data_IF_364168602552
#
_entry.id   IF_364168602552
#
_cell.length_a   1.000
_cell.length_b   1.000
_cell.length_c   1.000
_cell.angle_alpha   90.00
_cell.angle_beta   90.00
_cell.angle_gamma   90.00
#
_symmetry.space_group_name_H-M   'P 1'
#
loop_
_entity.id
_entity.type
_entity.pdbx_description
1 polymer ?
#
# COMPACT_ATOMS: atom_id res chain seq x y z
N UNK A 1 -25.54 18.19 -16.26
CA UNK A 1 -25.08 16.76 -15.66
C UNK A 1 -25.62 16.62 -14.25
N UNK A 2 -26.44 15.81 -13.85
CA UNK A 2 -26.77 15.78 -12.53
C UNK A 2 -25.38 15.15 -11.75
N UNK A 3 -25.66 15.78 -10.71
CA UNK A 3 -23.98 15.21 -9.67
C UNK A 3 -24.36 13.66 -9.21
N UNK A 4 -25.79 13.01 -9.52
CA UNK A 4 -26.33 11.63 -9.24
C UNK A 4 -25.90 10.20 -9.90
N UNK A 5 -25.11 10.72 -10.85
CA UNK A 5 -24.30 9.85 -11.79
C UNK A 5 -22.87 9.99 -11.95
N UNK A 6 -21.90 9.00 -11.37
CA UNK A 6 -20.74 9.20 -11.82
C UNK A 6 -20.04 8.54 -13.06
N UNK A 7 -19.39 9.02 -14.19
CA UNK A 7 -19.03 8.11 -15.35
C UNK A 7 -18.41 7.04 -14.90
N UNK A 8 -18.91 6.27 -15.60
CA UNK A 8 -17.88 4.66 -15.35
C UNK A 8 -16.63 5.16 -15.43
N UNK A 9 -15.98 5.59 -16.46
CA UNK A 9 -14.28 6.37 -16.42
C UNK A 9 -13.84 6.67 -15.50
N UNK A 10 -14.91 8.27 -14.84
CA UNK A 10 -13.69 8.05 -13.87
C UNK A 10 -14.32 7.29 -12.40
N UNK A 11 -14.81 6.21 -12.12
CA UNK A 11 -14.44 5.17 -11.21
C UNK A 11 -13.92 4.21 -11.95
N UNK A 12 -13.57 3.61 -12.38
CA UNK A 12 -11.99 2.84 -13.68
C UNK A 12 -11.01 3.62 -13.28
N UNK A 13 -11.02 5.08 -13.19
CA UNK A 13 -9.50 5.77 -13.78
C UNK A 13 -9.41 5.77 -12.23
N UNK A 14 -10.43 6.13 -11.01
CA UNK A 14 -10.06 6.23 -9.71
C UNK A 14 -9.53 4.89 -9.01
N UNK A 15 -10.37 3.84 -9.22
CA UNK A 15 -9.70 2.28 -9.31
C UNK A 15 -8.49 1.78 -9.20
N UNK A 16 -7.86 2.23 -10.68
CA UNK A 16 -6.70 1.62 -11.31
C UNK A 16 -5.54 2.53 -10.38
N UNK A 17 -5.48 3.41 -9.82
CA UNK A 17 -4.62 4.01 -8.86
C UNK A 17 -4.42 2.99 -7.65
N UNK A 18 -5.34 2.34 -7.30
CA UNK A 18 -5.25 1.61 -5.92
C UNK A 18 -4.35 0.54 -6.90
N UNK A 19 -4.67 0.21 -7.66
CA UNK A 19 -3.42 -1.28 -8.26
C UNK A 19 -2.34 -0.81 -7.76
N UNK A 20 -1.50 0.46 -8.00
CA UNK A 20 -0.42 0.34 -7.78
C UNK A 20 0.11 0.80 -6.33
N UNK A 21 -0.77 0.68 -5.68
CA UNK A 21 -0.69 1.09 -4.22
C UNK A 21 -0.64 -0.47 -3.72
N UNK A 22 -1.47 -1.01 -4.13
CA UNK A 22 -1.54 -2.67 -4.13
C UNK A 22 -0.21 -3.50 -4.24
N UNK A 23 0.37 -3.12 -5.46
CA UNK A 23 1.48 -3.60 -5.91
C UNK A 23 2.72 -3.37 -4.80
N UNK A 24 2.67 -1.88 -4.37
CA UNK A 24 4.19 -1.29 -3.63
C UNK A 24 3.55 -1.84 -1.59
N UNK A 25 2.59 -2.48 -1.77
CA UNK A 25 2.03 -2.67 -0.72
C UNK A 25 2.22 -4.51 -0.37
N UNK A 26 2.08 -5.21 -1.18
CA UNK A 26 2.32 -6.59 -1.67
C UNK A 26 3.84 -7.23 -1.63
N UNK A 27 5.13 -5.89 -2.31
CA UNK A 27 6.42 -6.21 -2.51
C UNK A 27 6.42 -6.10 -1.15
N UNK A 28 6.15 -5.00 -0.30
CA UNK A 28 6.54 -4.40 1.01
C UNK A 28 6.33 -5.24 1.80
N UNK A 29 5.09 -5.73 1.92
CA UNK A 29 4.46 -6.99 3.19
C UNK A 29 5.53 -8.46 3.05
N UNK A 30 5.39 -8.74 1.46
CA UNK A 30 5.39 -10.24 1.29
C UNK A 30 6.96 -10.38 0.87
N UNK A 31 7.62 -8.99 0.32
CA UNK A 31 9.39 -10.07 0.14
C UNK A 31 10.30 -9.04 1.25
N UNK A 32 10.09 -7.93 1.26
CA UNK A 32 11.10 -6.91 2.24
C UNK A 32 11.76 -7.68 3.20
N UNK A 33 11.35 -8.23 4.12
CA UNK A 33 11.95 -8.62 5.57
C UNK A 33 12.32 -10.10 4.94
N UNK A 34 11.95 -11.12 3.83
CA UNK A 34 12.54 -11.94 3.33
C UNK A 34 13.61 -11.31 2.75
N UNK A 35 13.57 -11.22 1.82
CA UNK A 35 14.62 -10.41 1.02
C UNK A 35 16.09 -9.89 2.21
N UNK A 36 15.93 -8.94 2.65
CA UNK A 36 16.58 -8.23 3.84
C UNK A 36 17.61 -9.77 4.72
N UNK A 37 16.65 -10.49 5.22
CA UNK A 37 16.88 -11.77 6.10
C UNK A 37 17.47 -12.77 5.37
N UNK A 38 16.75 -13.05 4.32
CA UNK A 38 17.83 -14.18 3.64
C UNK A 38 18.59 -13.81 2.48
N UNK A 39 18.54 -12.81 1.88
CA UNK A 39 19.34 -12.62 0.45
C UNK A 39 20.54 -11.93 0.78
N UNK A 40 20.30 -10.60 1.51
CA UNK A 40 21.06 -9.35 1.83
C UNK A 40 21.77 -10.49 3.29
N UNK A 41 21.16 -10.21 3.99
CA UNK A 41 21.84 -11.47 5.61
C UNK A 41 21.54 -10.45 6.42
N UNK A 42 20.95 -9.39 6.85
CA UNK A 42 20.30 -8.42 7.74
C UNK A 42 19.85 -9.58 8.91
N UNK A 43 20.18 -9.34 9.91
CA UNK A 43 19.41 -10.07 11.18
C UNK A 43 18.54 -9.98 11.60
N UNK A 44 17.46 -10.93 11.56
CA UNK A 44 15.95 -11.10 11.30
C UNK A 44 15.28 -9.48 12.67
N UNK A 45 16.13 -9.54 13.44
CA UNK A 45 15.58 -8.81 14.57
C UNK A 45 15.82 -7.37 14.08
N UNK A 46 17.14 -7.31 13.50
CA UNK A 46 17.27 -5.71 12.96
C UNK A 46 16.23 -5.39 11.88
N UNK A 47 16.11 -6.50 10.76
CA UNK A 47 14.71 -6.00 9.61
C UNK A 47 13.87 -6.00 10.44
N UNK A 48 13.31 -6.66 11.65
CA UNK A 48 11.63 -6.68 11.81
C UNK A 48 11.81 -4.95 13.06
N UNK A 49 12.46 -4.99 13.64
CA UNK A 49 12.74 -3.22 14.17
C UNK A 49 12.55 -2.32 13.56
N UNK A 50 13.42 -2.46 12.05
CA UNK A 50 13.43 -1.46 11.07
C UNK A 50 12.02 -1.10 10.52
N UNK A 51 11.45 -2.33 10.13
CA UNK A 51 10.08 -2.50 9.72
C UNK A 51 9.02 -1.77 10.78
N UNK A 52 9.12 -1.54 12.03
CA UNK A 52 8.36 -1.16 12.85
C UNK A 52 8.60 0.01 13.15
N UNK A 53 9.78 0.30 13.31
CA UNK A 53 9.86 1.87 13.13
C UNK A 53 9.58 2.32 11.68
N UNK A 54 9.43 2.03 10.53
CA UNK A 54 8.98 2.36 9.40
C UNK A 54 7.48 2.72 9.54
N UNK A 55 6.91 1.82 10.28
CA UNK A 55 5.29 1.70 10.54
C UNK A 55 4.86 2.56 11.60
N UNK A 56 5.81 2.97 12.35
CA UNK A 56 5.27 3.87 13.52
C UNK A 56 5.75 5.01 12.77
N UNK A 57 5.96 5.59 12.14
CA UNK A 57 6.46 7.06 11.22
C UNK A 57 5.22 7.04 10.57
N UNK A 58 5.02 5.86 9.60
CA UNK A 58 3.91 6.04 8.88
C UNK A 58 2.77 6.70 9.62
N UNK A 59 2.29 5.62 11.11
CA UNK A 59 1.03 6.24 11.71
C UNK A 59 1.06 7.61 12.20
N UNK A 60 2.28 8.41 11.93
CA UNK A 60 2.76 9.83 12.17
C UNK A 60 2.32 10.72 10.95
N UNK A 61 3.31 10.32 9.53
CA UNK A 61 2.95 10.66 8.45
C UNK A 61 1.39 10.82 7.48
N UNK A 62 0.44 10.02 8.13
CA UNK A 62 -0.47 9.51 7.40
C UNK A 62 -1.75 10.93 7.82
N UNK A 63 -1.73 11.18 8.83
CA UNK A 63 -2.62 12.37 9.47
C UNK A 63 -1.96 13.56 9.04
N UNK A 64 -0.71 14.18 8.60
CA UNK A 64 0.14 14.78 8.74
C UNK A 64 0.22 15.11 6.80
N UNK A 65 -0.25 13.90 6.17
CA UNK A 65 0.25 14.26 4.39
C UNK A 65 -1.18 14.54 4.24
N UNK A 66 -2.26 13.94 4.92
CA UNK A 66 -3.96 14.31 5.17
C UNK A 66 -4.01 15.55 5.26
N UNK A 67 -3.96 16.78 6.46
CA UNK A 67 -3.99 17.42 6.86
C UNK A 67 -3.39 18.79 5.98
N UNK A 68 -2.03 18.27 5.27
CA UNK A 68 -1.17 19.05 4.42
C UNK A 68 -2.15 19.11 3.14
N UNK A 69 -2.76 17.80 2.15
CA UNK A 69 -3.39 18.11 0.82
C UNK A 69 -4.57 18.43 1.17
N UNK A 70 -5.09 18.46 2.36
CA UNK A 70 -6.62 19.16 2.63
C UNK A 70 -6.39 20.56 2.52
N UNK A 71 -5.35 21.30 3.28
CA UNK A 71 -4.97 22.67 2.98
C UNK A 71 -4.06 23.63 1.54
N UNK A 72 -3.58 22.10 0.85
CA UNK A 72 -2.89 22.69 -0.42
C UNK A 72 -3.79 23.76 -1.70
N UNK A 73 -3.45 24.52 -1.87
CA UNK A 73 -4.15 25.83 -2.94
C UNK A 73 -3.33 25.64 -3.88
N UNK A 74 -3.79 24.92 -4.85
CA UNK A 74 -3.31 24.70 -6.50
C UNK A 74 -4.19 24.63 -7.29
N UNK A 75 -3.88 25.71 -8.59
CA UNK A 75 -4.54 25.45 -9.77
C UNK A 75 -4.58 24.01 -10.19
N UNK A 76 -4.47 23.07 -9.91
CA UNK A 76 -4.27 22.25 -10.20
C UNK A 76 -5.28 20.97 -9.10
N UNK A 77 -5.74 21.50 -8.50
CA UNK A 77 -6.55 21.30 -7.03
C UNK A 77 -5.69 21.23 -5.86
N UNK A 78 -6.29 20.60 -4.41
CA UNK A 78 -5.78 20.15 -3.82
C UNK A 78 -4.91 18.71 -3.55
N UNK A 79 -5.44 18.01 -3.92
CA UNK A 79 -4.76 16.43 -3.79
C UNK A 79 -4.12 15.81 -5.06
N UNK A 80 -4.54 16.46 -6.19
CA UNK A 80 -4.08 16.21 -7.21
C UNK A 80 -2.13 16.28 -7.27
N UNK A 81 -1.86 17.67 -7.47
CA UNK A 81 -0.30 17.58 -7.32
C UNK A 81 0.57 16.53 -6.17
N UNK A 82 0.04 15.79 -5.45
CA UNK A 82 0.61 14.99 -4.34
C UNK A 82 0.37 13.93 -5.17
N UNK A 83 -0.65 13.48 -5.55
CA UNK A 83 -0.88 12.37 -6.84
C UNK A 83 0.58 11.83 -7.67
N UNK A 84 0.28 13.64 -8.29
CA UNK A 84 1.57 13.39 -9.86
C UNK A 84 2.47 13.34 -9.04
N UNK A 85 2.92 13.37 -7.59
CA UNK A 85 4.38 13.98 -7.40
C UNK A 85 4.61 12.03 -6.57
N UNK A 86 4.14 11.77 -6.18
CA UNK A 86 4.18 10.43 -5.29
C UNK A 86 4.64 9.32 -6.21
N UNK A 87 4.70 8.92 -7.47
CA UNK A 87 5.32 7.75 -8.23
C UNK A 87 6.81 7.80 -8.20
N UNK A 88 7.30 8.98 -8.57
CA UNK A 88 8.89 9.47 -8.85
C UNK A 88 9.45 8.72 -7.56
N UNK A 89 9.16 9.78 -5.66
CA UNK A 89 9.95 9.37 -4.76
C UNK A 89 9.42 7.78 -4.32
N UNK A 90 8.38 7.30 -4.79
CA UNK A 90 7.75 5.56 -4.39
C UNK A 90 8.92 4.84 -5.42
N UNK A 91 8.90 4.85 -6.62
CA UNK A 91 9.80 4.22 -7.44
C UNK A 91 11.14 4.78 -7.05
N UNK A 92 11.44 5.65 -6.82
CA UNK A 92 13.56 5.86 -6.28
C UNK A 92 13.23 5.01 -4.37
N UNK A 93 12.51 4.91 -3.84
CA UNK A 93 12.61 4.11 -2.95
C UNK A 93 12.31 2.79 -2.70
N UNK A 94 11.93 1.95 -4.12
CA UNK A 94 11.57 0.70 -4.07
C UNK A 94 13.12 0.20 -4.78
N UNK A 95 13.58 1.16 -5.41
CA UNK A 95 15.00 1.05 -5.66
C UNK A 95 16.08 1.02 -5.15
N UNK A 96 16.25 2.06 -4.47
CA UNK A 96 16.70 2.02 -2.99
C UNK A 96 16.77 1.08 -1.75
N UNK A 97 15.42 0.01 -1.83
CA UNK A 97 15.25 -0.95 -0.71
C UNK A 97 15.92 -2.12 -1.88
N UNK A 98 16.08 -2.40 -2.68
CA UNK A 98 16.37 -3.63 -3.41
C UNK A 98 17.87 -3.89 -3.97
N UNK A 99 18.27 -2.48 -3.94
CA UNK A 99 19.57 -2.25 -4.36
C UNK A 99 20.43 -1.75 -3.03
N UNK A 100 20.53 -2.37 -2.27
CA UNK A 100 21.34 -1.66 -1.38
C UNK A 100 22.60 -1.57 -1.81
N UNK A 101 23.89 -0.22 -1.36
CA UNK A 101 25.05 -0.92 -1.64
C UNK A 101 25.96 -1.58 -1.20
N UNK A 102 26.72 -2.41 -1.93
CA UNK A 102 27.59 -3.53 -1.62
C UNK A 102 28.51 -3.09 -0.40
N UNK A 103 28.89 -4.14 0.39
CA UNK A 103 30.58 -4.05 1.52
C UNK A 103 29.87 -3.31 2.64
N UNK A 104 28.63 -3.04 2.88
CA UNK A 104 28.11 -2.27 4.19
C UNK A 104 28.60 -3.05 5.54
N UNK A 105 28.82 -2.46 5.98
CA UNK A 105 28.45 -2.97 7.84
C UNK A 105 27.11 -3.42 8.46
N UNK A 106 27.10 -4.06 8.93
CA UNK A 106 25.66 -4.60 9.55
C UNK A 106 24.62 -3.30 10.20
N UNK A 107 25.65 -2.50 11.00
CA UNK A 107 25.10 -1.01 11.13
C UNK A 107 24.71 -0.15 9.71
N UNK A 108 25.62 0.28 8.79
CA UNK A 108 25.40 0.83 7.72
C UNK A 108 24.07 0.03 7.01
N UNK A 109 24.03 -1.27 6.76
CA UNK A 109 23.30 -1.79 6.13
C UNK A 109 21.88 -1.51 6.72
N UNK A 110 21.55 -1.95 8.49
CA UNK A 110 20.48 -1.57 9.07
C UNK A 110 20.01 0.15 8.46
N UNK A 111 20.56 1.20 8.60
CA UNK A 111 20.85 2.20 8.61
C UNK A 111 19.85 2.75 7.01
N UNK A 112 20.35 2.00 6.18
CA UNK A 112 19.99 2.05 4.63
C UNK A 112 18.63 1.79 4.62
N UNK A 113 18.10 0.33 5.18
CA UNK A 113 17.43 -0.58 5.37
C UNK A 113 16.05 0.44 5.67
N UNK A 114 16.53 1.14 7.10
CA UNK A 114 15.46 1.71 7.95
C UNK A 114 15.42 3.25 7.23
N UNK A 115 16.16 3.80 6.32
CA UNK A 115 16.02 5.03 6.02
C UNK A 115 15.12 4.88 4.62
N UNK A 116 15.54 3.58 3.78
CA UNK A 116 14.96 3.49 2.28
C UNK A 116 13.50 3.15 2.70
N UNK A 117 12.72 2.04 4.00
CA UNK A 117 11.63 2.14 4.16
C UNK A 117 10.85 2.77 4.30
N UNK A 118 11.12 3.90 5.22
CA UNK A 118 10.31 5.01 6.13
C UNK A 118 10.38 5.99 4.77
N UNK A 119 11.36 5.65 3.42
CA UNK A 119 11.41 6.72 2.54
C UNK A 119 10.19 6.51 1.83
N UNK A 120 10.28 5.18 1.28
CA UNK A 120 8.93 4.34 0.90
C UNK A 120 7.18 4.43 1.05
N UNK A 121 7.56 4.86 2.55
CA UNK A 121 6.24 4.63 3.10
C UNK A 121 5.67 6.36 3.42
N UNK A 122 6.39 7.02 3.12
CA UNK A 122 6.62 8.72 3.24
C UNK A 122 6.01 8.65 1.59
N UNK A 123 6.49 8.35 0.98
CA UNK A 123 6.23 8.46 -0.75
C UNK A 123 5.09 7.84 -1.21
N UNK A 124 4.39 7.01 -0.78
CA UNK A 124 3.48 5.72 -1.13
C UNK A 124 2.13 6.77 0.00
N UNK A 125 2.34 7.50 0.87
CA UNK A 125 1.50 7.98 2.02
C UNK A 125 1.16 9.02 1.16
N UNK A 126 2.16 10.12 0.14
CA UNK A 126 1.78 10.58 -0.62
C UNK A 126 0.80 10.84 -1.53
N UNK A 127 0.47 9.57 -2.07
CA UNK A 127 -0.48 9.34 -3.19
C UNK A 127 -2.24 8.56 -2.42
N UNK A 128 -1.57 7.44 -1.26
CA UNK A 128 -3.02 7.29 -0.52
C UNK A 128 -3.90 7.80 -0.11
N UNK A 129 -3.03 8.19 0.71
CA UNK A 129 -4.37 10.08 1.55
C UNK A 129 -4.81 10.63 0.92
N UNK A 130 -4.00 11.38 -0.38
CA UNK A 130 -4.78 12.36 -1.02
C UNK A 130 -6.04 11.69 -1.88
N UNK A 131 -5.76 10.01 -2.81
CA UNK A 131 -6.17 9.68 -3.63
C UNK A 131 -7.59 8.82 -1.98
N UNK A 132 -7.70 8.09 -1.41
CA UNK A 132 -8.69 7.56 -0.53
C UNK A 132 -9.57 8.83 -0.29
N UNK A 133 -9.14 10.05 0.46
CA UNK A 133 -9.88 11.03 0.39
C UNK A 133 -10.38 11.89 -0.34
N UNK A 134 -9.71 11.84 -1.93
CA UNK A 134 -10.31 12.29 -3.21
C UNK A 134 -11.98 10.92 -3.92
N UNK A 135 -11.46 10.07 -3.66
CA UNK A 135 -12.71 8.89 -3.60
C UNK A 135 -14.07 9.44 -2.91
N UNK A 136 -13.75 9.79 -1.46
CA UNK A 136 -14.72 9.82 -0.28
C UNK A 136 -15.39 11.59 -1.48
N UNK A 137 -14.73 12.65 -2.06
CA UNK A 137 -15.42 13.55 -2.36
C UNK A 137 -16.32 13.55 -3.78
N UNK A 138 -15.77 12.37 -4.90
CA UNK A 138 -16.13 12.27 -6.03
C UNK A 138 -17.62 12.49 -6.05
N UNK A 139 -18.15 12.02 -5.14
CA UNK A 139 -20.30 12.20 -5.15
C UNK A 139 -20.23 12.74 -3.80
N UNK A 140 -21.64 13.07 -4.03
CA UNK A 140 -22.05 13.72 -2.07
C UNK A 140 -23.27 12.83 -2.20
N UNK A 141 -23.69 11.43 -3.30
CA UNK A 141 -24.41 10.70 -2.71
C UNK A 141 -24.01 9.09 -2.70
N UNK A 142 -24.54 8.74 -1.24
CA UNK A 142 -23.95 7.30 -0.62
C UNK A 142 -24.03 6.27 -1.46
N UNK A 143 -24.65 5.99 -2.70
CA UNK A 143 -24.39 4.87 -3.39
C UNK A 143 -23.40 4.97 -4.60
N UNK A 144 -23.07 6.06 -4.79
CA UNK A 144 -22.41 6.24 -6.14
C UNK A 144 -21.15 6.40 -5.47
N UNK A 145 -20.78 6.94 -4.06
CA UNK A 145 -19.59 6.79 -3.38
C UNK A 145 -19.21 5.84 -2.93
N UNK A 146 -20.17 4.56 -2.49
CA UNK A 146 -20.31 2.99 -2.24
C UNK A 146 -19.56 2.57 -3.38
N UNK A 147 -20.05 2.85 -4.31
CA UNK A 147 -19.42 2.23 -5.69
C UNK A 147 -18.15 2.33 -6.03
N UNK A 148 -17.87 4.20 -5.84
CA UNK A 148 -16.48 4.31 -6.16
C UNK A 148 -15.50 3.23 -5.61
N UNK A 149 -15.78 3.15 -3.94
CA UNK A 149 -14.91 2.65 -3.01
C UNK A 149 -14.93 1.07 -3.17
N UNK A 150 -16.08 0.50 -3.92
CA UNK A 150 -15.90 -0.96 -4.27
C UNK A 150 -15.59 -0.98 -5.82
N UNK A 151 -15.59 0.08 -7.03
CA UNK A 151 -14.15 0.08 -7.59
C UNK A 151 -12.91 -0.24 -7.27
N UNK A 152 -12.61 0.89 -6.06
CA UNK A 152 -11.14 1.21 -5.63
C UNK A 152 -10.66 -0.21 -4.44
N UNK A 153 -11.61 -1.27 -4.35
CA UNK A 153 -11.06 -1.99 -3.53
C UNK A 153 -11.22 -3.78 -4.35
N UNK A 154 -11.61 -3.69 -5.74
CA UNK A 154 -11.69 -4.47 -6.89
C UNK A 154 -10.30 -4.31 -7.29
N UNK A 155 -9.84 -3.13 -7.69
CA UNK A 155 -8.92 -3.05 -8.67
C UNK A 155 -7.45 -3.13 -7.12
N UNK A 156 -7.51 -2.61 -5.79
CA UNK A 156 -6.75 -2.79 -5.00
C UNK A 156 -6.07 -4.48 -4.86
N UNK A 157 -7.32 -5.73 -4.66
CA UNK A 157 -7.48 -6.57 -4.68
C UNK A 157 -6.45 -7.46 -6.28
N UNK A 158 -7.31 -6.84 -7.21
CA UNK A 158 -6.55 -6.83 -8.74
C UNK A 158 -5.13 -7.05 -8.70
N UNK A 159 -4.59 -6.06 -7.70
CA UNK A 159 -3.31 -5.37 -8.34
C UNK A 159 -2.03 -6.28 -7.27
N UNK A 160 -2.72 -7.00 -6.06
CA UNK A 160 -2.35 -8.23 -5.04
C UNK A 160 -2.42 -9.55 -6.05
N UNK A 161 -3.44 -9.99 -6.59
CA UNK A 161 -3.74 -11.12 -7.46
C UNK A 161 -2.43 -11.03 -9.12
N UNK A 162 -1.99 -9.95 -9.55
CA UNK A 162 -1.14 -9.52 -10.30
C UNK A 162 0.32 -9.61 -10.01
N UNK A 163 0.54 -8.95 -9.02
CA UNK A 163 1.76 -9.20 -8.39
C UNK A 163 1.75 -10.94 -7.75
N UNK A 164 1.19 -11.16 -7.01
CA UNK A 164 1.41 -12.61 -6.93
C UNK A 164 1.80 -13.33 -7.84
N UNK A 165 1.04 -13.35 -9.02
CA UNK A 165 0.89 -14.40 -10.28
C UNK A 165 2.54 -14.11 -11.21
N UNK A 166 2.42 -13.10 -10.79
CA UNK A 166 4.01 -12.05 -12.09
C UNK A 166 5.36 -13.15 -10.68
N UNK A 167 5.01 -12.79 -9.78
CA UNK A 167 6.38 -13.40 -9.08
C UNK A 167 6.16 -14.42 -8.78
N UNK A 168 5.30 -15.16 -8.59
CA UNK A 168 5.50 -16.52 -8.62
C UNK A 168 5.62 -17.66 -9.41
N UNK A 169 4.85 -17.28 -10.93
CA UNK A 169 4.76 -18.28 -11.77
C UNK A 169 5.14 -17.55 -12.73
N UNK A 170 5.19 -16.13 -12.75
CA UNK A 170 6.34 -15.68 -14.19
C UNK A 170 8.10 -15.81 -13.47
N UNK A 171 8.20 -15.23 -12.53
CA UNK A 171 9.55 -14.65 -12.44
C UNK A 171 10.44 -16.15 -11.22
N UNK A 172 9.78 -15.92 -10.24
CA UNK A 172 10.86 -17.07 -9.10
C UNK A 172 11.04 -18.79 -10.35
N UNK A 173 10.00 -19.18 -11.10
CA UNK A 173 10.17 -20.63 -11.73
C UNK A 173 11.47 -20.13 -12.85
N UNK A 174 11.75 -18.90 -13.35
CA UNK A 174 12.82 -19.08 -14.20
C UNK A 174 13.62 -18.29 -13.79
N UNK A 175 13.75 -18.51 -12.55
CA UNK A 175 15.09 -17.84 -11.93
C UNK A 175 15.47 -19.15 -10.82
N UNK A 176 15.41 -20.32 -10.90
CA UNK A 176 15.12 -21.51 -10.07
C UNK A 176 16.75 -22.35 -11.51
N UNK A 177 17.37 -23.33 -10.39
CA UNK A 177 18.21 -23.76 -10.40
C UNK A 177 18.84 -24.55 -9.40
N UNK A 178 20.02 -24.35 -8.79
CA UNK A 178 20.47 -25.06 -7.76
C UNK A 178 19.80 -24.35 -6.26
N UNK A 179 18.84 -23.52 -6.45
CA UNK A 179 18.83 -22.76 -5.27
C UNK A 179 17.01 -22.04 -5.87
N UNK A 180 15.68 -22.43 -5.06
CA UNK A 180 14.48 -22.16 -5.77
C UNK A 180 14.57 -20.26 -5.97
N UNK A 181 14.24 -19.99 -7.21
CA UNK A 181 14.01 -18.29 -7.39
C UNK A 181 13.76 -17.57 -6.42
N UNK A 182 12.91 -17.50 -5.60
CA UNK A 182 12.89 -16.92 -3.89
C UNK A 182 13.91 -16.26 -3.48
N UNK A 183 15.23 -17.35 -3.22
CA UNK A 183 16.29 -16.94 -3.26
C UNK A 183 18.04 -16.88 -3.78
N UNK A 184 17.34 -16.18 -4.88
CA UNK A 184 18.06 -15.86 -5.86
C UNK A 184 18.22 -14.00 -6.14
N UNK A 185 19.23 -13.55 -6.03
CA UNK A 185 19.26 -11.67 -5.56
C UNK A 185 18.53 -11.02 -7.03
N UNK A 186 19.18 -12.13 -7.70
CA UNK A 186 18.82 -11.40 -9.73
C UNK A 186 17.42 -11.73 -9.95
N UNK A 187 16.58 -12.53 -9.22
CA UNK A 187 15.18 -12.59 -9.92
C UNK A 187 14.27 -11.63 -9.22
N UNK A 188 14.75 -10.11 -8.34
CA UNK A 188 13.82 -9.68 -7.79
C UNK A 188 14.26 -7.97 -8.83
N UNK A 189 15.40 -8.16 -9.72
CA UNK A 189 15.49 -7.08 -10.40
C UNK A 189 14.15 -6.62 -11.41
N UNK A 190 13.33 -8.03 -12.40
CA UNK A 190 12.27 -8.23 -12.69
C UNK A 190 10.92 -7.54 -12.01
N UNK A 191 10.97 -7.93 -10.78
CA UNK A 191 10.12 -7.86 -9.72
C UNK A 191 9.68 -6.24 -9.33
N UNK A 192 10.95 -6.02 -9.01
CA UNK A 192 11.03 -4.46 -8.84
C UNK A 192 10.87 -2.75 -10.26
N UNK A 193 11.60 -3.79 -10.99
CA UNK A 193 11.03 -3.14 -12.49
C UNK A 193 9.60 -3.04 -13.00
N UNK A 194 9.09 -4.26 -12.71
CA UNK A 194 7.61 -4.31 -13.27
C UNK A 194 6.57 -3.55 -12.07
N UNK A 195 7.14 -3.79 -11.08
CA UNK A 195 6.31 -2.85 -9.64
C UNK A 195 6.68 -1.03 -10.02
N UNK A 196 7.49 -0.75 -10.37
CA UNK A 196 8.07 0.88 -10.97
C UNK A 196 7.31 0.85 -11.62
N UNK A 197 7.27 0.20 -12.87
CA UNK A 197 6.52 0.76 -14.08
C UNK A 197 4.92 0.71 -13.62
N UNK A 198 4.35 -0.32 -13.17
CA UNK A 198 3.13 -0.44 -13.00
C UNK A 198 2.61 -0.09 -11.47
N UNK A 199 3.46 0.71 -10.94
CA UNK A 199 3.26 1.95 -9.46
C UNK A 199 3.20 2.71 -10.22
N UNK A 200 3.86 3.73 -10.90
CA UNK A 200 4.01 4.56 -12.16
C UNK A 200 2.75 4.78 -12.87
N UNK A 201 2.62 4.13 -13.54
CA UNK A 201 1.40 4.13 -14.86
C UNK A 201 -0.12 4.24 -13.92
N UNK A 202 -0.21 3.21 -13.09
CA UNK A 202 -1.50 3.33 -12.64
C UNK A 202 -1.97 4.71 -11.79
N UNK A 203 -0.96 5.20 -11.14
CA UNK A 203 -0.84 6.38 -10.00
C UNK A 203 -1.13 7.74 -11.24
N UNK A 204 -0.38 7.96 -12.12
CA UNK A 204 -0.64 8.73 -13.32
C UNK A 204 -1.73 8.69 -13.98
N UNK A 205 -2.28 7.08 -14.73
CA UNK A 205 -3.46 7.20 -15.23
C UNK A 205 -4.57 7.56 -14.27
N UNK A 206 -4.56 7.25 -12.62
CA UNK A 206 -5.62 7.71 -11.84
C UNK A 206 -5.35 8.75 -11.74
N UNK A 207 -4.57 9.69 -11.36
CA UNK A 207 -4.19 11.52 -11.27
C UNK A 207 -4.45 12.21 -12.34
N UNK A 208 -4.08 11.60 -14.05
CA UNK A 208 -5.07 12.45 -14.91
C UNK A 208 -6.22 11.87 -15.17
N UNK A 209 -6.94 10.78 -15.30
CA UNK A 209 -8.56 10.92 -15.68
C UNK A 209 -9.09 10.96 -14.59
N UNK A 210 -9.10 11.33 -13.26
CA UNK A 210 -9.64 12.22 -12.77
C UNK A 210 -9.62 13.80 -12.13
N UNK A 211 -8.53 14.18 -13.07
CA UNK A 211 -8.52 15.72 -13.00
C UNK A 211 -9.52 16.44 -13.90
N UNK A 212 -10.73 15.55 -14.47
CA UNK A 212 -11.39 16.67 -15.02
C UNK A 212 -12.85 16.47 -13.68
N UNK A 213 -12.82 16.17 -12.80
CA UNK A 213 -13.73 16.37 -11.42
C UNK A 213 -13.13 17.62 -10.55
N UNK A 214 -11.59 18.52 -10.65
CA UNK A 214 -11.05 19.11 -9.62
C UNK A 214 -12.20 20.18 -9.87
N UNK A 215 -12.90 21.20 -10.92
CA UNK A 215 -13.71 22.11 -10.40
C UNK A 215 -15.30 21.69 -9.80
N UNK A 216 -15.50 20.49 -9.58
CA UNK A 216 -16.50 20.11 -9.04
C UNK A 216 -16.16 19.84 -7.82
N UNK A 217 -15.21 19.72 -7.17
CA UNK A 217 -14.36 19.71 -6.19
C UNK A 217 -15.11 20.47 -4.86
N UNK A 218 -15.20 19.85 -3.64
CA UNK A 218 -15.32 21.57 -2.65
C UNK A 218 -14.03 21.55 -2.66
N UNK A 219 -14.28 23.09 -2.14
CA UNK A 219 -12.72 24.03 -2.28
C UNK A 219 -12.48 24.05 -0.94
N UNK A 220 -11.40 24.19 -0.47
CA UNK A 220 -10.78 24.00 1.04
C UNK A 220 -11.80 25.14 1.90
N UNK A 221 -12.42 24.97 2.71
CA UNK A 221 -12.95 25.78 3.64
C UNK A 221 -12.16 26.75 4.38
N UNK A 222 -12.33 28.50 4.44
CA UNK A 222 -11.78 29.10 4.62
C UNK A 222 -11.51 29.32 6.57
N UNK A 223 -12.48 28.39 7.01
CA UNK A 223 -12.48 27.90 8.71
C UNK A 223 -11.68 26.96 8.80
N UNK A 224 -11.12 26.48 8.06
CA UNK A 224 -9.85 25.07 8.50
C UNK A 224 -9.13 25.98 9.56
N UNK A 225 -9.13 25.98 10.82
CA UNK A 225 -7.99 26.35 12.40
C UNK A 225 -6.75 25.82 11.08
N UNK A 226 -5.64 26.90 11.91
CA UNK A 226 -4.13 26.14 11.72
C UNK A 226 -4.05 24.77 11.81
N UNK A 227 -3.23 23.96 11.35
CA UNK A 227 -3.27 22.40 11.39
C UNK A 227 -1.69 22.40 13.45
N UNK A 228 -2.56 22.38 13.82
CA UNK A 228 -2.08 22.18 15.86
C UNK A 228 -1.60 20.74 16.00
N UNK A 229 -0.42 20.58 16.25
CA UNK A 229 -0.10 19.18 16.95
C UNK A 229 -0.81 18.92 18.21
N UNK A 230 -0.76 19.88 18.65
CA UNK A 230 -1.62 20.15 20.49
C UNK A 230 -3.15 20.04 20.54
N UNK A 231 -3.83 20.18 19.21
CA UNK A 231 -5.35 19.66 19.11
C UNK A 231 -5.38 18.50 18.46
N UNK A 232 -3.99 18.26 17.32
CA UNK A 232 -4.01 16.59 16.88
C UNK A 232 -4.05 15.70 18.25
N UNK A 233 -3.26 15.61 19.43
CA UNK A 233 -2.86 15.38 20.71
C UNK A 233 -4.19 14.98 21.14
N UNK A 234 -4.92 16.09 21.17
CA UNK A 234 -6.06 15.97 22.17
C UNK A 234 -6.93 15.80 21.82
N UNK A 235 -7.39 15.77 20.42
CA UNK A 235 -8.18 14.87 19.70
C UNK A 235 -7.96 13.12 20.07
N UNK A 236 -6.57 12.82 19.69
CA UNK A 236 -6.71 11.40 20.05
C UNK A 236 -6.62 10.84 21.45
N UNK A 237 -6.08 11.90 22.54
CA UNK A 237 -5.95 11.80 23.60
C UNK A 237 -7.64 11.59 23.76
N UNK A 238 -8.68 12.19 23.65
CA UNK A 238 -9.83 12.63 23.98
C UNK A 238 -10.98 11.12 22.78
N UNK A 239 -10.27 10.66 21.71
CA UNK A 239 -11.12 9.36 21.24
C UNK A 239 -10.70 8.16 22.23
N UNK A 240 -9.43 8.27 22.56
CA UNK A 240 -8.42 6.83 23.64
C UNK A 240 -9.26 6.84 24.82
N UNK A 241 -10.09 8.19 25.13
CA UNK A 241 -10.53 7.75 26.22
C UNK A 241 -11.86 7.20 26.69
N UNK A 242 -13.28 6.72 25.08
CA UNK A 242 -13.53 6.14 25.04
C UNK A 242 -13.61 4.85 25.16
N UNK A 243 -14.22 3.91 26.09
CA UNK A 243 -13.55 2.66 26.77
C UNK A 243 -14.25 1.32 24.89
N UNK A 244 -15.38 1.85 24.20
CA UNK A 244 -15.82 1.38 23.45
C UNK A 244 -14.72 1.31 22.28
N UNK A 245 -14.18 2.80 21.85
CA UNK A 245 -12.68 2.71 21.00
C UNK A 245 -11.41 1.75 21.44
N UNK A 246 -11.61 2.13 22.79
CA UNK A 246 -10.33 1.11 23.55
C UNK A 246 -10.22 -0.35 22.93
N UNK A 247 -11.92 -0.92 23.36
CA UNK A 247 -12.29 -2.10 22.72
C UNK A 247 -11.61 -2.53 21.59
N UNK A 248 -12.45 -1.79 20.61
CA UNK A 248 -12.40 -1.94 18.96
C UNK A 248 -10.72 -1.95 18.70
N UNK A 249 -9.88 -0.74 19.00
CA UNK A 249 -8.38 -0.72 19.26
C UNK A 249 -7.51 -1.71 19.39
N UNK A 250 -8.04 -2.39 20.45
CA UNK A 250 -7.31 -3.88 21.16
C UNK A 250 -8.25 -4.74 19.92
N UNK A 251 -9.40 -5.21 19.90
CA UNK A 251 -9.20 -6.35 18.78
C UNK A 251 -8.99 -6.27 17.53
N UNK A 252 -8.76 -4.87 16.98
CA UNK A 252 -7.69 -4.21 16.00
C UNK A 252 -6.57 -4.57 15.95
N UNK A 253 -5.85 -4.27 16.93
CA UNK A 253 -4.59 -4.86 17.25
C UNK A 253 -4.30 -6.08 17.05
N UNK A 254 -4.93 -6.97 17.75
CA UNK A 254 -4.79 -8.20 17.70
C UNK A 254 -5.01 -9.14 16.14
N UNK A 255 -6.07 -8.45 15.60
CA UNK A 255 -5.81 -8.90 14.22
C UNK A 255 -4.73 -8.44 13.46
N UNK A 256 -4.26 -6.80 13.53
CA UNK A 256 -3.36 -6.50 12.81
C UNK A 256 -2.24 -7.59 13.44
N UNK A 257 -1.82 -8.11 14.16
CA UNK A 257 -0.68 -8.80 14.85
C UNK A 257 -0.94 -10.48 14.38
N UNK A 258 -1.76 -10.65 14.19
CA UNK A 258 -2.23 -12.46 13.04
C UNK A 258 -1.93 -11.91 11.64
N UNK A 259 -2.51 -10.82 10.95
CA UNK A 259 -2.15 -10.54 9.39
C UNK A 259 -1.14 -10.36 9.43
N UNK A 260 -0.41 -9.50 10.51
CA UNK A 260 1.11 -9.45 10.08
C UNK A 260 2.19 -10.11 10.10
N UNK A 261 1.78 -11.08 10.97
CA UNK A 261 2.51 -12.61 11.52
C UNK A 261 2.57 -13.39 10.17
N UNK A 262 0.93 -13.83 9.81
CA UNK A 262 0.76 -14.48 8.49
C UNK A 262 1.46 -14.20 7.50
N UNK A 263 1.46 -12.73 6.88
CA UNK A 263 2.08 -12.03 6.00
C UNK A 263 3.88 -12.39 6.31
N UNK A 264 4.14 -12.03 7.38
CA UNK A 264 5.59 -12.29 6.79
C UNK A 264 6.15 -13.39 7.28
N UNK A 265 5.48 -14.76 8.19
CA UNK A 265 5.94 -15.89 8.11
C UNK A 265 5.82 -16.65 6.88
N UNK A 266 4.46 -16.44 5.97
CA UNK A 266 4.07 -17.21 5.06
C UNK A 266 5.49 -18.14 4.11
N UNK A 267 6.00 -17.12 3.68
CA UNK A 267 7.14 -17.16 2.87
C UNK A 267 8.16 -17.79 3.57
N UNK A 268 8.35 -17.96 4.94
CA UNK A 268 9.11 -18.97 5.43
C UNK A 268 9.07 -20.15 5.32
N UNK A 269 7.57 -20.11 6.01
CA UNK A 269 6.86 -21.85 5.99
C UNK A 269 6.84 -22.28 4.66
N UNK A 270 6.75 -21.57 3.44
CA UNK A 270 6.57 -22.04 1.96
C UNK A 270 7.64 -22.47 1.71
N UNK A 271 8.62 -22.03 1.96
CA UNK A 271 10.04 -22.17 1.52
C UNK A 271 10.43 -23.23 2.51
N UNK A 272 10.90 -23.10 3.37
CA UNK A 272 11.28 -23.89 4.29
C UNK A 272 11.34 -24.80 5.01
N UNK A 273 9.64 -24.95 5.37
CA UNK A 273 8.73 -25.76 6.16
C UNK A 273 8.43 -26.89 5.14
N UNK A 274 7.86 -26.53 4.50
CA UNK A 274 6.86 -27.12 3.12
C UNK A 274 7.39 -27.74 1.98
N UNK A 275 8.52 -26.81 1.94
CA UNK A 275 9.70 -26.80 0.57
C UNK A 275 8.77 -26.54 -0.98
N UNK A 276 7.91 -25.39 -0.68
CA UNK A 276 6.78 -25.70 -1.92
C UNK A 276 7.46 -24.92 -3.16
N UNK A 277 7.67 -25.14 -4.26
CA UNK A 277 8.24 -24.83 -5.33
C UNK A 277 7.37 -23.19 -5.48
N UNK A 278 7.99 -22.50 -6.10
CA UNK A 278 7.81 -20.93 -6.65
C UNK A 278 6.46 -21.25 -7.09
N UNK A 279 5.92 -22.19 -8.28
CA UNK A 279 4.60 -22.38 -8.76
C UNK A 279 3.43 -22.89 -7.72
N UNK A 280 3.62 -23.40 -6.86
CA UNK A 280 3.14 -24.13 -5.78
C UNK A 280 2.66 -23.40 -5.36
N UNK A 281 3.38 -22.32 -4.54
CA UNK A 281 3.20 -21.26 -3.52
C UNK A 281 1.99 -20.05 -4.25
N UNK A 282 2.40 -20.12 -5.83
CA UNK A 282 1.75 -19.31 -6.94
C UNK A 282 0.47 -19.14 -7.18
N UNK A 283 -0.27 -21.16 -6.82
CA UNK A 283 -1.45 -21.06 -7.09
C UNK A 283 -2.61 -21.43 -5.67
N UNK A 284 -1.62 -20.41 -4.38
CA UNK A 284 -2.20 -20.23 -2.77
C UNK A 284 -3.01 -19.17 -3.07
N UNK A 285 -2.73 -18.90 -4.26
CA UNK A 285 -3.88 -16.78 -4.72
C UNK A 285 -5.13 -17.51 -4.86
N UNK A 286 -5.68 -18.51 -5.61
CA UNK A 286 -6.76 -19.26 -5.31
C UNK A 286 -7.61 -18.99 -4.31
N UNK A 287 -6.92 -19.36 -3.03
CA UNK A 287 -7.12 -19.84 -1.57
C UNK A 287 -8.60 -17.89 -1.75
N UNK A 288 -8.26 -16.92 -2.02
CA UNK A 288 -8.68 -15.78 -1.56
C UNK A 288 -9.57 -15.86 -2.55
N UNK A 289 -9.51 -15.83 -3.79
CA UNK A 289 -10.84 -16.05 -5.07
C UNK A 289 -12.01 -16.53 -4.66
N UNK A 290 -11.82 -17.76 -3.94
CA UNK A 290 -12.81 -18.35 -3.04
C UNK A 290 -13.60 -17.81 -1.90
N UNK A 291 -12.35 -17.40 -0.87
CA UNK A 291 -13.07 -16.20 -0.13
C UNK A 291 -14.10 -15.19 -0.24
N UNK A 292 -13.72 -14.54 -1.79
CA UNK A 292 -14.38 -13.52 -1.75
C UNK A 292 -15.87 -14.52 -2.36
N UNK A 293 -16.15 -15.03 -3.28
CA UNK A 293 -17.10 -15.72 -3.28
C UNK A 293 -18.31 -16.42 -2.29
N UNK A 294 -17.51 -16.75 -1.13
CA UNK A 294 -18.14 -17.15 -0.01
C UNK A 294 -18.57 -15.92 0.84
N UNK A 295 -18.25 -14.59 1.07
CA UNK A 295 -18.45 -13.88 1.43
C UNK A 295 -19.62 -12.52 0.92
N UNK A 296 -19.50 -13.48 -0.43
CA UNK A 296 -21.11 -12.75 -1.16
C UNK A 296 -22.35 -14.08 -1.20
N UNK A 297 -22.00 -14.94 -0.86
CA UNK A 297 -23.36 -16.15 -0.87
C UNK A 297 -23.51 -15.91 0.67
N UNK A 298 -23.34 -15.39 2.00
CA UNK A 298 -23.81 -15.35 2.72
C UNK A 298 -24.27 -14.15 2.98
N UNK A 299 -24.27 -13.10 2.67
CA UNK A 299 -25.59 -11.54 2.26
C UNK A 299 -26.64 -12.43 1.64
N UNK A 300 -26.19 -13.14 0.73
CA UNK A 300 -27.60 -13.39 -0.11
C UNK A 300 -29.05 -14.31 0.64
N UNK A 301 -28.04 -15.02 1.92
CA UNK A 301 -28.84 -15.10 3.08
C UNK A 301 -29.74 -14.65 4.19
N UNK A 302 -29.32 -13.28 4.42
CA UNK A 302 -29.77 -12.38 5.45
C UNK A 302 -30.77 -11.93 4.63
#
# INVERSE_FOLDING_TARGET
MTKDNLPLKTKLAFGIGSTGEAATNWVFSGLVFFYYNQIIGLPGTLTGIGVFIAMMFDAISDPLVGSISDRFKSKYGRRHPFMFFAPIPTSIALICIFYPPDAMSTFGLFTWFLFSTIFLRLSITMFTVPHLALGAELSDDYIERSKVMSFNNIFNYGGWVIMHIFVWIIIFPNYGGDKVGQLVRESYLPIISFTVILVTVCILVSAIFTRDRIPLLKKPSSDLDEFNFKNLFLDIKGALSNKNYQNLLLGLLFLAVLIGTHETLSIYMATFFWELSPIQIGYLVLNNICLLYTSDAADDRM
#
